data_IF_914970272310
#
_entry.id   IF_914970272310
#
_cell.length_a   1.000
_cell.length_b   1.000
_cell.length_c   1.000
_cell.angle_alpha   90.00
_cell.angle_beta   90.00
_cell.angle_gamma   90.00
#
_symmetry.space_group_name_H-M   'P 1'
#
loop_
_entity.id
_entity.type
_entity.pdbx_description
1 polymer ?
#
# COMPACT_ATOMS: atom_id res chain seq x y z
N UNK A 1 -14.83 11.31 3.44
CA UNK A 1 -14.47 10.90 2.11
C UNK A 1 -13.40 12.92 1.97
N UNK A 2 -12.48 12.32 1.01
CA UNK A 2 -11.82 14.26 0.44
C UNK A 2 -12.19 15.20 -0.15
N UNK A 3 -13.79 14.96 -0.82
CA UNK A 3 -14.65 16.13 -1.31
C UNK A 3 -15.15 16.94 -0.07
N UNK A 4 -15.66 16.46 1.29
CA UNK A 4 -15.71 16.66 2.69
C UNK A 4 -14.94 17.06 2.92
N UNK A 5 -13.68 16.78 3.29
CA UNK A 5 -12.39 17.09 3.93
C UNK A 5 -11.98 18.95 3.10
N UNK A 6 -12.13 18.67 2.01
CA UNK A 6 -12.10 19.72 0.89
C UNK A 6 -12.75 21.05 1.55
N UNK A 7 -14.42 20.75 1.35
CA UNK A 7 -15.35 21.54 1.78
C UNK A 7 -15.12 22.33 2.84
N UNK A 8 -14.78 21.51 3.96
CA UNK A 8 -14.77 21.87 5.08
C UNK A 8 -13.55 22.56 5.48
N UNK A 9 -12.32 22.83 4.61
CA UNK A 9 -11.09 23.34 4.81
C UNK A 9 -11.83 24.68 4.38
N UNK A 10 -12.36 24.54 2.84
CA UNK A 10 -12.42 25.82 2.04
C UNK A 10 -13.64 27.08 3.12
N UNK A 11 -14.68 26.36 4.32
CA UNK A 11 -15.46 27.08 4.68
C UNK A 11 -14.71 27.46 5.89
N UNK A 12 -13.47 27.20 6.49
CA UNK A 12 -12.99 27.16 7.92
C UNK A 12 -11.30 28.26 7.02
N UNK A 13 -11.52 28.93 5.92
CA UNK A 13 -9.95 29.24 5.44
C UNK A 13 -8.69 28.37 5.61
N UNK A 14 -8.84 26.97 5.54
CA UNK A 14 -7.96 26.23 5.73
C UNK A 14 -7.11 25.95 4.05
N UNK A 15 -5.91 26.03 4.22
CA UNK A 15 -5.07 24.83 2.74
C UNK A 15 -5.85 23.73 2.61
N UNK A 16 -5.61 23.51 1.51
CA UNK A 16 -6.34 22.16 1.06
C UNK A 16 -4.51 21.79 0.77
N UNK A 17 -4.47 20.06 1.32
CA UNK A 17 -3.56 19.64 0.98
C UNK A 17 -3.89 18.91 -0.58
N UNK A 18 -2.73 18.59 -0.91
CA UNK A 18 -2.47 17.20 -2.05
C UNK A 18 -2.97 15.91 -1.20
N UNK A 19 -3.52 15.00 -2.30
CA UNK A 19 -4.42 13.77 -1.70
C UNK A 19 -3.50 12.82 -2.84
N UNK A 20 -3.17 11.78 -2.14
CA UNK A 20 -2.90 10.22 -3.02
C UNK A 20 -3.65 9.02 -2.76
N UNK A 21 -4.29 8.55 -3.16
CA UNK A 21 -4.91 7.28 -3.35
C UNK A 21 -4.25 6.18 -3.64
N UNK A 22 -4.07 5.29 -2.69
CA UNK A 22 -3.52 4.14 -3.02
C UNK A 22 -4.80 2.71 -3.19
N UNK A 23 -4.53 2.29 -4.02
CA UNK A 23 -4.98 0.88 -4.31
C UNK A 23 -5.52 0.44 -3.22
N UNK A 24 -7.01 -0.35 -2.83
CA UNK A 24 -7.40 -1.17 -1.72
C UNK A 24 -6.96 -2.77 -2.37
N UNK A 25 -6.08 -3.07 -1.60
CA UNK A 25 -5.90 -4.61 -1.52
C UNK A 25 -7.56 -5.27 -1.19
N UNK A 26 -7.70 -6.46 -1.97
CA UNK A 26 -8.54 -7.08 -2.06
C UNK A 26 -8.38 -8.58 -2.40
N UNK A 27 -9.11 -9.71 -2.10
CA UNK A 27 -8.85 -11.03 -2.44
C UNK A 27 -9.06 -11.14 -4.04
N UNK A 28 -9.16 -12.51 -4.52
CA UNK A 28 -9.52 -13.03 -5.51
C UNK A 28 -11.00 -12.95 -6.23
N UNK A 29 -11.80 -13.22 -4.85
CA UNK A 29 -13.10 -12.49 -5.41
C UNK A 29 -13.47 -11.10 -5.15
N UNK A 30 -12.61 -10.40 -5.73
CA UNK A 30 -12.32 -8.27 -5.58
C UNK A 30 -13.20 -8.20 -4.41
N UNK A 31 -13.14 -9.21 -2.58
CA UNK A 31 -13.33 -8.27 -1.71
C UNK A 31 -12.27 -7.91 -0.74
N UNK A 32 -12.47 -6.44 -0.26
CA UNK A 32 -11.62 -5.71 0.62
C UNK A 32 -11.09 -6.92 1.70
N UNK A 33 -9.62 -6.98 1.63
CA UNK A 33 -9.00 -7.47 2.92
C UNK A 33 -9.36 -7.02 4.29
N UNK A 34 -9.62 -7.56 4.85
CA UNK A 34 -10.59 -7.54 6.38
C UNK A 34 -10.68 -8.41 7.37
N UNK A 35 -10.86 -8.16 8.17
CA UNK A 35 -10.92 -9.42 9.45
C UNK A 35 -12.43 -9.94 9.19
N UNK A 36 -12.89 -9.30 8.06
CA UNK A 36 -14.45 -10.05 8.04
C UNK A 36 -14.38 -11.27 6.91
N UNK A 37 -13.29 -10.26 5.86
CA UNK A 37 -12.97 -11.18 5.09
C UNK A 37 -12.13 -13.00 5.11
N UNK A 38 -11.74 -12.51 6.69
CA UNK A 38 -10.59 -13.71 7.24
C UNK A 38 -8.98 -13.50 6.19
N UNK A 39 -9.30 -12.11 6.38
CA UNK A 39 -7.77 -11.73 5.64
C UNK A 39 -6.68 -12.52 6.81
N UNK A 40 -5.25 -13.14 6.13
CA UNK A 40 -3.67 -13.57 7.17
C UNK A 40 -3.89 -12.53 7.95
N UNK A 41 -3.61 -12.51 9.44
CA UNK A 41 -3.02 -11.48 10.00
C UNK A 41 -1.63 -11.56 9.58
N UNK A 42 -0.89 -10.09 9.57
CA UNK A 42 0.74 -9.43 9.22
C UNK A 42 1.71 -10.61 9.70
N UNK A 43 2.08 -11.61 9.23
CA UNK A 43 3.42 -12.45 9.77
C UNK A 43 4.49 -11.93 10.47
N UNK A 44 4.42 -11.52 11.61
CA UNK A 44 5.55 -11.10 12.62
C UNK A 44 6.73 -12.00 12.68
N UNK A 45 7.12 -13.05 12.00
CA UNK A 45 8.12 -13.88 12.58
C UNK A 45 8.70 -13.57 10.95
N UNK A 46 8.36 -13.36 9.86
CA UNK A 46 8.79 -12.66 8.49
C UNK A 46 8.40 -11.47 8.18
N UNK A 47 8.77 -10.51 8.75
CA UNK A 47 8.01 -9.09 8.54
C UNK A 47 8.45 -8.16 7.12
N UNK A 48 10.09 -8.72 7.09
CA UNK A 48 10.23 -8.47 5.44
C UNK A 48 9.61 -9.04 4.47
N UNK A 49 9.03 -10.71 4.70
CA UNK A 49 8.16 -10.79 3.35
C UNK A 49 6.78 -10.33 3.07
N UNK A 50 6.02 -9.41 4.67
CA UNK A 50 5.21 -8.23 4.17
C UNK A 50 5.07 -7.79 3.22
N UNK A 51 6.14 -6.85 3.95
CA UNK A 51 7.01 -5.47 3.49
C UNK A 51 7.03 -5.77 1.96
N UNK A 52 8.25 -6.60 1.70
CA UNK A 52 8.68 -6.85 0.14
C UNK A 52 6.81 -7.22 -0.70
N UNK A 53 5.84 -7.74 -0.33
CA UNK A 53 4.49 -7.98 -0.85
C UNK A 53 4.17 -6.58 -1.08
N UNK A 54 3.94 -5.71 -0.13
CA UNK A 54 3.18 -4.62 0.15
C UNK A 54 3.91 -3.49 -0.99
N UNK A 55 5.17 -3.40 -1.09
CA UNK A 55 5.97 -2.92 -1.82
C UNK A 55 5.85 -3.36 -3.62
N UNK A 56 6.11 -4.49 -4.01
CA UNK A 56 5.36 -5.06 -4.81
C UNK A 56 3.79 -4.44 -5.19
N UNK A 57 2.97 -5.19 -4.28
CA UNK A 57 2.07 -4.56 -4.85
C UNK A 57 1.75 -2.73 -5.06
N UNK A 58 2.21 -2.24 -4.75
CA UNK A 58 2.46 -0.66 -4.97
C UNK A 58 3.00 -0.50 -5.96
N UNK A 59 3.70 -1.19 -6.59
CA UNK A 59 4.03 -0.72 -8.08
C UNK A 59 5.68 -0.58 -7.98
N UNK A 60 6.24 -1.16 -6.62
CA UNK A 60 7.72 -0.93 -6.24
C UNK A 60 8.47 -2.35 -6.29
N UNK A 61 8.93 -3.06 -7.25
CA UNK A 61 8.95 -4.32 -7.13
C UNK A 61 10.40 -4.75 -6.48
N UNK A 62 10.60 -4.54 -5.62
CA UNK A 62 11.85 -5.34 -4.43
C UNK A 62 12.94 -6.25 -5.44
N UNK A 63 13.63 -5.99 -5.23
CA UNK A 63 15.24 -6.61 -5.70
C UNK A 63 14.83 -7.91 -5.15
N UNK A 64 15.27 -8.91 -5.55
CA UNK A 64 15.45 -10.42 -4.79
C UNK A 64 16.56 -10.25 -3.83
N UNK A 65 17.76 -10.13 -3.90
CA UNK A 65 18.38 -9.66 -2.86
C UNK A 65 17.95 -8.71 -1.74
N UNK A 66 16.74 -8.34 -1.61
CA UNK A 66 16.11 -7.65 -0.23
C UNK A 66 15.03 -8.40 -0.16
N UNK A 67 14.64 -9.16 -0.79
CA UNK A 67 12.96 -10.14 -0.54
C UNK A 67 13.37 -10.70 0.68
N UNK A 68 12.21 -10.42 1.75
CA UNK A 68 12.93 -10.82 3.13
C UNK A 68 13.48 -10.37 4.14
N UNK A 69 14.40 -9.67 3.34
CA UNK A 69 15.74 -8.93 4.34
C UNK A 69 14.84 -8.52 5.81
N UNK A 70 15.77 -8.21 6.34
CA UNK A 70 15.07 -6.87 7.56
C UNK A 70 14.49 -5.46 7.22
N UNK A 71 13.91 -5.26 7.54
CA UNK A 71 12.64 -4.70 7.45
C UNK A 71 13.48 -2.80 7.21
N UNK A 72 13.99 -2.84 7.99
CA UNK A 72 15.30 -1.27 7.71
C UNK A 72 15.73 -1.06 6.23
N UNK A 73 16.49 -2.59 6.03
CA UNK A 73 17.25 -2.58 5.02
C UNK A 73 16.06 -2.45 3.65
N UNK A 74 15.08 -3.02 3.88
CA UNK A 74 13.95 -2.73 3.00
C UNK A 74 13.28 -1.66 2.91
N UNK A 75 13.21 -0.83 4.03
CA UNK A 75 12.95 0.71 3.87
C UNK A 75 13.73 1.82 3.10
N UNK A 76 15.04 1.66 3.69
CA UNK A 76 16.18 2.52 3.02
C UNK A 76 16.01 2.30 1.68
N UNK A 77 16.10 1.00 1.00
CA UNK A 77 15.63 0.71 -0.70
C UNK A 77 14.86 1.67 -0.86
N UNK A 78 13.10 1.08 -0.44
CA UNK A 78 12.16 1.96 -0.63
C UNK A 78 11.66 2.99 -0.72
N UNK A 79 12.76 4.18 0.39
CA UNK A 79 12.64 5.43 0.40
C UNK A 79 13.25 6.45 -0.79
N UNK A 80 14.41 5.33 -1.22
CA UNK A 80 15.39 5.40 -2.27
C UNK A 80 14.75 5.98 -3.52
N UNK A 81 13.75 4.76 -3.79
CA UNK A 81 13.38 4.20 -4.98
C UNK A 81 11.60 4.89 -5.24
N UNK A 82 11.08 5.30 -4.27
CA UNK A 82 9.64 6.23 -4.07
C UNK A 82 9.31 6.59 -5.68
N UNK A 83 8.41 6.41 -6.25
CA UNK A 83 8.08 7.58 -6.88
C UNK A 83 6.25 6.95 -7.24
N UNK A 84 5.55 8.07 -6.62
CA UNK A 84 4.30 8.06 -6.59
C UNK A 84 3.71 7.89 -8.04
N UNK A 85 4.13 8.06 -9.01
CA UNK A 85 3.86 7.40 -10.68
C UNK A 85 3.99 6.48 -10.76
N UNK A 86 4.43 5.30 -10.12
CA UNK A 86 4.40 3.98 -10.28
C UNK A 86 3.55 3.39 -9.71
N UNK A 87 2.65 4.21 -8.58
CA UNK A 87 1.12 3.59 -8.33
C UNK A 87 0.38 3.08 -9.36
N UNK A 88 -0.43 1.55 -8.71
CA UNK A 88 -1.16 1.31 -10.28
C UNK A 88 -2.62 1.88 -10.09
N UNK A 89 -2.98 2.63 -11.00
CA UNK A 89 -4.29 3.36 -11.25
C UNK A 89 -5.59 2.49 -11.30
N UNK A 90 -5.78 1.84 -10.08
CA UNK A 90 -7.01 1.43 -9.75
C UNK A 90 -7.34 1.95 -8.30
N UNK A 91 -8.90 1.82 -7.74
CA UNK A 91 -9.48 1.93 -6.85
C UNK A 91 -9.09 0.59 -6.18
N UNK A 92 -9.31 -1.14 -6.54
CA UNK A 92 -8.94 -2.21 -5.88
C UNK A 92 -7.86 -3.05 -6.78
N UNK A 93 -7.04 -3.53 -6.19
CA UNK A 93 -5.94 -4.67 -7.05
C UNK A 93 -6.45 -5.97 -5.78
N UNK A 94 -6.14 -7.28 -6.89
CA UNK A 94 -6.22 -8.65 -5.63
C UNK A 94 -4.50 -8.55 -5.64
N UNK A 95 -4.70 -9.24 -4.48
CA UNK A 95 -3.09 -9.33 -4.67
C UNK A 95 -2.81 -10.56 -4.63
N UNK A 96 -1.54 -10.82 -5.31
CA UNK A 96 -1.53 -12.44 -5.80
C UNK A 96 -0.76 -13.01 -4.49
N UNK A 97 -1.66 -14.03 -5.27
CA UNK A 97 -1.42 -15.01 -3.89
C UNK A 97 -0.22 -15.69 -3.98
N UNK A 98 0.73 -15.75 -2.93
CA UNK A 98 1.82 -16.18 -3.14
C UNK A 98 1.11 -17.83 -3.25
N UNK A 99 1.87 -18.24 -4.88
CA UNK A 99 1.93 -19.88 -4.54
C UNK A 99 2.27 -20.61 -3.64
#
# INVERSE_FOLDING_TARGET
SAPRQIHLQRLLDLPTPRYLHVPVATNARGEKLSKQTLAAPVDAKRPGCGLTAALDFLGHPVPDALRGAPPADILDWAVAHWNPAALPRARHLPISEAA
#
